data_IF_028977390835
#
_entry.id   IF_028977390835
#
_cell.length_a   1.000
_cell.length_b   1.000
_cell.length_c   1.000
_cell.angle_alpha   90.00
_cell.angle_beta   90.00
_cell.angle_gamma   90.00
#
_symmetry.space_group_name_H-M   'P 1'
#
loop_
_entity.id
_entity.type
_entity.pdbx_description
1 polymer ?
#
# COMPACT_ATOMS: atom_id res chain seq x y z
N UNK A 1 34.30 -33.82 -48.27
CA UNK A 1 33.24 -32.60 -47.81
C UNK A 1 32.04 -33.57 -47.00
N UNK A 2 31.94 -33.29 -46.15
CA UNK A 2 30.73 -33.82 -45.13
C UNK A 2 29.82 -32.47 -44.37
N UNK A 3 28.31 -32.42 -44.73
CA UNK A 3 28.33 -31.08 -44.38
C UNK A 3 27.87 -31.47 -42.70
N UNK A 4 28.37 -29.94 -42.13
CA UNK A 4 27.51 -29.90 -40.49
C UNK A 4 26.27 -29.16 -40.44
N UNK A 5 25.20 -30.78 -40.45
CA UNK A 5 24.03 -30.08 -40.18
C UNK A 5 23.78 -29.71 -38.44
N UNK A 6 23.83 -28.48 -38.40
CA UNK A 6 23.60 -27.27 -37.42
C UNK A 6 21.74 -27.64 -36.88
N UNK A 7 21.44 -28.69 -36.33
CA UNK A 7 20.09 -28.42 -36.55
C UNK A 7 19.32 -27.65 -35.64
N UNK A 8 19.34 -26.38 -35.38
CA UNK A 8 18.65 -25.63 -34.31
C UNK A 8 17.54 -25.48 -34.83
N UNK A 9 16.87 -26.55 -33.73
CA UNK A 9 15.74 -26.05 -33.58
C UNK A 9 14.41 -26.82 -32.74
N UNK A 10 14.10 -27.21 -31.66
CA UNK A 10 12.88 -27.95 -30.82
C UNK A 10 13.19 -27.64 -29.35
N UNK A 11 12.64 -26.76 -28.66
CA UNK A 11 12.34 -26.51 -27.49
C UNK A 11 10.53 -26.08 -27.60
N UNK A 12 9.69 -25.70 -28.57
CA UNK A 12 8.93 -24.91 -28.58
C UNK A 12 7.22 -25.80 -28.28
N UNK A 13 7.61 -27.27 -27.85
CA UNK A 13 6.35 -28.11 -27.54
C UNK A 13 6.09 -28.32 -26.14
N UNK A 14 7.44 -28.83 -25.63
CA UNK A 14 7.24 -29.33 -23.79
C UNK A 14 6.45 -28.17 -23.35
N UNK A 15 6.83 -27.21 -23.52
CA UNK A 15 5.88 -26.32 -22.93
C UNK A 15 4.63 -25.80 -22.82
N UNK A 16 3.98 -25.93 -24.07
CA UNK A 16 2.57 -25.87 -24.34
C UNK A 16 1.61 -27.38 -24.26
N UNK A 17 2.73 -28.49 -23.94
CA UNK A 17 1.90 -29.52 -23.16
C UNK A 17 2.17 -29.32 -22.20
N UNK A 18 2.91 -29.00 -21.13
CA UNK A 18 2.67 -28.49 -19.52
C UNK A 18 1.82 -27.56 -19.18
N UNK A 19 1.57 -26.34 -20.09
CA UNK A 19 0.53 -25.69 -19.84
C UNK A 19 -0.48 -25.97 -20.23
N UNK A 20 -0.89 -26.87 -21.10
CA UNK A 20 -1.87 -28.33 -21.15
C UNK A 20 -2.51 -28.86 -20.18
N UNK A 21 -1.07 -29.24 -19.44
CA UNK A 21 -1.81 -30.75 -18.51
C UNK A 21 -1.87 -29.47 -17.29
N UNK A 22 -1.12 -28.26 -17.10
CA UNK A 22 -1.77 -27.33 -15.89
C UNK A 22 -3.25 -27.39 -16.21
N UNK A 23 -3.61 -26.22 -17.39
CA UNK A 23 -5.25 -26.47 -17.79
C UNK A 23 -6.22 -27.41 -17.49
N UNK A 24 -5.72 -28.59 -18.39
CA UNK A 24 -6.70 -29.85 -17.96
C UNK A 24 -6.45 -30.57 -16.40
N UNK A 25 -5.88 -30.27 -15.79
CA UNK A 25 -5.96 -30.79 -14.59
C UNK A 25 -6.52 -30.31 -13.70
N UNK A 26 -6.56 -28.35 -13.49
CA UNK A 26 -7.40 -27.56 -13.11
C UNK A 26 -8.95 -27.61 -13.65
N UNK A 27 -9.29 -27.58 -14.61
CA UNK A 27 -10.64 -28.07 -14.81
C UNK A 27 -10.98 -29.56 -14.35
N UNK A 28 -10.27 -30.66 -14.34
CA UNK A 28 -10.94 -31.47 -13.81
C UNK A 28 -10.69 -31.85 -12.24
N UNK A 29 -10.43 -30.31 -11.38
CA UNK A 29 -10.60 -30.26 -9.94
C UNK A 29 -12.05 -29.93 -9.71
N UNK A 30 -12.59 -29.41 -10.62
CA UNK A 30 -14.34 -28.55 -10.32
C UNK A 30 -15.25 -30.02 -10.66
N UNK A 31 -14.53 -30.93 -11.79
CA UNK A 31 -15.49 -32.33 -12.02
C UNK A 31 -14.86 -33.58 -11.20
N UNK A 32 -14.39 -33.57 -10.89
CA UNK A 32 -13.36 -34.85 -9.97
C UNK A 32 -13.03 -34.66 -8.79
N UNK A 33 -14.43 -34.35 -7.67
CA UNK A 33 -14.05 -34.64 -6.35
C UNK A 33 -13.28 -35.77 -6.00
N UNK A 34 -11.44 -36.05 -5.90
CA UNK A 34 -10.66 -36.74 -5.52
C UNK A 34 -9.52 -36.61 -5.20
N UNK A 35 -9.09 -37.04 -4.22
CA UNK A 35 -7.35 -36.87 -3.91
C UNK A 35 -6.11 -36.91 -5.32
N UNK A 36 -6.77 -37.68 -5.95
CA UNK A 36 -5.95 -38.15 -7.33
C UNK A 36 -5.96 -36.45 -8.03
N UNK A 37 -7.03 -36.22 -8.20
CA UNK A 37 -6.98 -34.92 -9.20
C UNK A 37 -6.42 -33.85 -8.68
N UNK A 38 -6.52 -33.52 -7.31
CA UNK A 38 -5.32 -32.55 -6.28
C UNK A 38 -3.89 -33.34 -6.57
N UNK A 39 -3.23 -34.21 -6.67
CA UNK A 39 -2.02 -34.39 -6.63
C UNK A 39 -1.96 -34.21 -7.64
N UNK A 40 -2.37 -34.70 -9.06
CA UNK A 40 -1.78 -34.75 -10.27
C UNK A 40 -1.73 -32.60 -10.12
N UNK A 41 -2.81 -32.16 -10.00
CA UNK A 41 -2.75 -30.42 -9.99
C UNK A 41 -1.79 -30.30 -9.43
N UNK A 42 -1.24 -30.31 -7.87
CA UNK A 42 -0.12 -30.10 -7.40
C UNK A 42 1.22 -30.18 -8.05
N UNK A 43 0.92 -31.33 -8.31
CA UNK A 43 2.50 -31.76 -9.43
C UNK A 43 2.78 -30.80 -10.48
N UNK A 44 1.68 -30.73 -11.14
CA UNK A 44 1.83 -29.57 -12.07
C UNK A 44 2.31 -28.51 -12.00
N UNK A 45 2.05 -28.22 -10.57
CA UNK A 45 1.82 -26.35 -10.20
C UNK A 45 3.80 -27.01 -9.70
N UNK A 46 4.08 -27.62 -9.46
CA UNK A 46 5.39 -27.83 -8.34
C UNK A 46 6.38 -27.96 -9.39
N UNK A 47 6.31 -28.58 -11.01
CA UNK A 47 6.72 -28.41 -12.16
C UNK A 47 6.70 -27.54 -12.66
N UNK A 48 5.74 -26.05 -12.79
CA UNK A 48 5.93 -25.09 -12.84
C UNK A 48 6.81 -24.33 -12.54
N UNK A 49 6.70 -24.38 -11.08
CA UNK A 49 7.70 -23.35 -9.96
C UNK A 49 9.04 -23.67 -10.22
N UNK A 50 9.48 -25.06 -10.52
CA UNK A 50 10.70 -25.79 -10.90
C UNK A 50 11.32 -24.93 -11.95
N UNK A 51 10.34 -24.71 -13.29
CA UNK A 51 10.65 -24.35 -14.29
C UNK A 51 10.50 -22.83 -14.80
N UNK A 52 10.07 -22.09 -13.61
CA UNK A 52 9.87 -20.53 -13.25
C UNK A 52 10.89 -20.30 -12.32
N UNK A 53 11.43 -20.83 -11.49
CA UNK A 53 12.22 -20.63 -10.48
C UNK A 53 13.48 -21.27 -9.88
N UNK A 54 14.14 -22.08 -10.97
CA UNK A 54 15.02 -23.17 -10.93
C UNK A 54 15.16 -24.07 -9.79
N UNK A 55 15.67 -25.34 -9.38
CA UNK A 55 15.55 -25.82 -8.64
C UNK A 55 16.76 -26.07 -7.37
N UNK A 56 18.00 -24.78 -7.57
CA UNK A 56 18.96 -24.68 -6.43
C UNK A 56 20.22 -24.94 -7.19
N UNK A 57 20.27 -26.06 -8.31
CA UNK A 57 21.26 -26.27 -9.47
C UNK A 57 20.80 -25.88 -10.66
N UNK A 58 20.15 -26.22 -11.10
CA UNK A 58 19.86 -25.00 -12.57
C UNK A 58 19.08 -23.80 -12.32
N UNK A 59 19.27 -22.90 -13.31
CA UNK A 59 18.93 -21.52 -13.17
C UNK A 59 17.82 -21.75 -14.43
N UNK A 60 16.91 -20.67 -14.28
CA UNK A 60 15.61 -21.20 -14.88
C UNK A 60 16.15 -20.27 -16.49
N UNK A 61 15.99 -20.91 -17.34
CA UNK A 61 16.41 -20.57 -18.98
C UNK A 61 14.83 -19.49 -19.41
N UNK A 62 15.36 -18.59 -19.14
CA UNK A 62 14.82 -17.21 -19.74
C UNK A 62 13.78 -17.12 -20.64
N UNK A 63 13.88 -17.90 -22.49
CA UNK A 63 13.09 -18.57 -23.27
C UNK A 63 12.38 -18.79 -22.85
N UNK A 64 12.23 -20.40 -21.85
CA UNK A 64 11.39 -21.22 -21.46
C UNK A 64 10.18 -20.80 -20.48
N UNK A 65 10.28 -19.67 -19.80
CA UNK A 65 10.35 -18.84 -18.91
C UNK A 65 9.16 -17.50 -19.51
N UNK A 66 9.58 -16.96 -20.69
CA UNK A 66 8.72 -16.23 -21.32
C UNK A 66 7.25 -16.89 -22.36
N UNK A 67 7.96 -18.37 -22.74
CA UNK A 67 7.20 -18.78 -23.52
C UNK A 67 5.94 -19.46 -22.54
N UNK A 68 5.88 -19.74 -21.24
CA UNK A 68 5.32 -20.48 -20.10
C UNK A 68 4.66 -19.23 -20.16
N UNK A 69 5.01 -17.45 -19.98
CA UNK A 69 3.70 -16.71 -19.19
C UNK A 69 2.90 -16.30 -20.77
N UNK A 70 3.40 -16.37 -21.85
CA UNK A 70 2.55 -16.11 -23.01
C UNK A 70 1.51 -17.25 -23.16
N UNK A 71 2.05 -18.38 -22.93
CA UNK A 71 0.94 -19.62 -23.39
C UNK A 71 0.09 -19.56 -21.90
N UNK A 72 -0.01 -19.24 -20.79
CA UNK A 72 -0.43 -19.10 -19.99
C UNK A 72 -1.83 -18.19 -19.93
N UNK A 73 -1.60 -16.92 -20.43
CA UNK A 73 -1.91 -15.82 -20.66
C UNK A 73 -2.99 -16.45 -21.80
N UNK A 74 -3.05 -16.85 -23.14
CA UNK A 74 -3.41 -17.37 -24.59
C UNK A 74 -4.48 -18.41 -23.65
N UNK A 75 -3.96 -19.59 -22.62
CA UNK A 75 -4.85 -20.39 -22.33
C UNK A 75 -6.24 -20.20 -21.42
N UNK A 76 -5.54 -18.92 -21.21
CA UNK A 76 -6.82 -18.48 -19.80
C UNK A 76 -6.38 -19.50 -18.36
N UNK A 77 -5.18 -19.26 -18.32
CA UNK A 77 -4.33 -20.58 -16.82
C UNK A 77 -4.63 -19.48 -15.81
N UNK A 78 -3.80 -18.76 -16.11
CA UNK A 78 -3.58 -17.59 -15.23
C UNK A 78 -5.28 -17.28 -14.39
N UNK A 79 -6.44 -17.27 -14.64
CA UNK A 79 -7.51 -16.96 -14.11
C UNK A 79 -8.00 -18.38 -13.49
N UNK A 80 -7.74 -19.27 -14.19
CA UNK A 80 -8.01 -20.92 -13.57
C UNK A 80 -6.65 -20.91 -11.89
N UNK A 81 -5.33 -20.13 -12.00
CA UNK A 81 -4.84 -20.03 -10.61
C UNK A 81 -5.85 -19.47 -9.49
N UNK A 82 -6.41 -18.16 -9.80
CA UNK A 82 -6.94 -17.92 -9.05
C UNK A 82 -8.31 -18.39 -8.27
N UNK A 83 -9.13 -18.86 -9.25
CA UNK A 83 -10.92 -19.68 -9.02
C UNK A 83 -10.64 -20.72 -8.45
N UNK A 84 -8.97 -21.68 -8.67
CA UNK A 84 -9.21 -22.99 -7.70
C UNK A 84 -7.87 -22.38 -6.41
N UNK A 85 -7.44 -21.60 -6.55
CA UNK A 85 -6.17 -21.16 -4.96
C UNK A 85 -7.31 -21.81 -3.89
N UNK A 86 -8.38 -21.64 -3.14
CA UNK A 86 -9.18 -21.98 -2.29
C UNK A 86 -9.01 -23.88 -2.09
N UNK A 87 -9.51 -24.84 -3.52
CA UNK A 87 -9.34 -25.79 -3.25
C UNK A 87 -7.84 -26.71 -3.32
N UNK A 88 -6.78 -26.02 -3.71
CA UNK A 88 -5.54 -26.38 -3.16
C UNK A 88 -4.80 -27.09 -2.01
N UNK A 89 -3.99 -27.68 -1.41
CA UNK A 89 -3.31 -27.97 -0.56
C UNK A 89 -1.96 -26.54 0.04
N UNK A 90 -2.07 -26.95 0.78
CA UNK A 90 -1.22 -25.67 1.89
C UNK A 90 0.35 -25.48 1.05
N UNK A 91 0.97 -25.93 0.84
CA UNK A 91 2.12 -25.91 -0.40
C UNK A 91 2.06 -25.75 -1.87
N UNK A 92 0.88 -26.34 -2.77
CA UNK A 92 -0.18 -26.00 -3.62
C UNK A 92 -0.21 -24.72 -3.94
N UNK A 93 -1.16 -24.27 -2.50
CA UNK A 93 -1.28 -22.36 -2.88
C UNK A 93 0.15 -21.35 -2.70
N UNK A 94 1.26 -21.90 -1.57
CA UNK A 94 2.08 -20.97 -1.73
C UNK A 94 2.88 -21.26 -3.03
N UNK A 95 3.06 -22.48 -3.38
CA UNK A 95 3.87 -22.47 -4.98
C UNK A 95 3.07 -21.99 -6.37
N UNK A 96 1.53 -21.96 -5.91
CA UNK A 96 1.23 -21.40 -6.86
C UNK A 96 1.14 -19.59 -7.02
N UNK A 97 1.40 -19.10 -5.48
CA UNK A 97 1.45 -18.11 -4.97
C UNK A 97 3.08 -17.52 -5.70
N UNK A 98 3.49 -18.27 -5.76
CA UNK A 98 5.43 -18.03 -6.08
C UNK A 98 5.10 -17.76 -7.95
N UNK A 99 4.73 -19.06 -8.25
CA UNK A 99 4.42 -19.15 -10.05
C UNK A 99 3.63 -17.59 -10.53
N UNK A 100 2.48 -17.14 -9.56
CA UNK A 100 2.22 -15.74 -10.01
C UNK A 100 2.89 -14.53 -10.13
N UNK A 101 3.63 -14.47 -8.61
CA UNK A 101 4.71 -13.54 -8.87
C UNK A 101 6.01 -13.58 -9.51
N UNK A 102 6.33 -14.68 -10.37
CA UNK A 102 7.65 -14.82 -11.19
C UNK A 102 6.69 -14.04 -12.74
N UNK A 103 5.53 -14.99 -12.82
CA UNK A 103 4.51 -14.76 -14.22
C UNK A 103 4.55 -13.22 -14.58
N UNK A 104 3.67 -12.36 -13.23
CA UNK A 104 3.53 -10.84 -13.63
C UNK A 104 4.56 -10.17 -13.93
N UNK A 105 5.82 -10.28 -13.43
CA UNK A 105 7.20 -10.08 -13.54
C UNK A 105 7.98 -10.32 -14.88
N UNK A 106 7.38 -10.75 -16.10
CA UNK A 106 7.54 -11.38 -17.27
C UNK A 106 7.20 -10.21 -18.39
N UNK A 107 8.30 -9.57 -18.93
CA UNK A 107 8.32 -8.69 -19.86
C UNK A 107 8.50 -9.14 -21.17
N UNK A 108 8.01 -9.20 -22.44
CA UNK A 108 7.97 -9.42 -23.66
C UNK A 108 8.16 -8.43 -24.28
N UNK A 109 8.73 -7.94 -25.40
CA UNK A 109 8.38 -6.83 -26.04
C UNK A 109 8.18 -5.35 -25.48
N UNK A 110 8.85 -4.55 -24.04
CA UNK A 110 8.83 -3.43 -23.63
C UNK A 110 7.15 -4.26 -22.73
N UNK A 111 6.14 -5.03 -23.16
CA UNK A 111 4.83 -5.23 -22.32
C UNK A 111 5.15 -6.34 -21.31
N UNK A 112 4.05 -6.03 -20.06
CA UNK A 112 4.10 -7.20 -19.08
C UNK A 112 2.88 -8.18 -19.39
N UNK A 113 3.13 -9.05 -20.34
CA UNK A 113 1.29 -9.76 -20.75
C UNK A 113 0.74 -10.33 -19.54
N UNK A 114 0.87 -10.63 -18.47
CA UNK A 114 0.59 -11.05 -17.60
C UNK A 114 -0.40 -10.23 -16.93
N UNK A 115 0.01 -8.94 -16.96
CA UNK A 115 -0.63 -7.71 -16.07
C UNK A 115 -1.65 -7.31 -17.30
N UNK A 116 -1.24 -7.24 -18.59
CA UNK A 116 -2.57 -6.43 -19.60
C UNK A 116 -3.58 -8.28 -19.69
N UNK A 117 -3.18 -9.15 -18.96
CA UNK A 117 -4.30 -10.26 -19.13
C UNK A 117 -5.16 -10.10 -18.30
N UNK A 118 -4.58 -9.81 -16.74
CA UNK A 118 -5.20 -9.04 -15.79
C UNK A 118 -6.13 -8.01 -15.98
N UNK A 119 -5.61 -6.66 -16.41
CA UNK A 119 -6.11 -5.68 -16.97
C UNK A 119 -7.51 -5.73 -17.44
N UNK A 120 -7.49 -6.69 -18.50
CA UNK A 120 -9.13 -7.67 -19.39
C UNK A 120 -9.27 -8.63 -18.44
N UNK A 121 -9.45 -8.96 -17.24
CA UNK A 121 -9.96 -9.79 -16.33
C UNK A 121 -9.92 -9.05 -14.65
N UNK A 122 -10.19 -8.01 -14.53
CA UNK A 122 -10.48 -7.54 -13.48
C UNK A 122 -11.05 -7.86 -12.44
N UNK A 123 -12.37 -9.08 -12.83
CA UNK A 123 -12.89 -9.54 -11.68
C UNK A 123 -12.10 -10.55 -11.13
N UNK A 124 -10.76 -11.13 -11.34
CA UNK A 124 -9.38 -11.81 -10.67
C UNK A 124 -9.37 -10.89 -9.20
N UNK A 125 -9.13 -9.59 -9.58
CA UNK A 125 -8.72 -8.57 -8.30
C UNK A 125 -9.84 -8.76 -7.08
N UNK A 126 -11.09 -8.42 -7.91
CA UNK A 126 -12.11 -8.40 -6.61
C UNK A 126 -12.12 -9.83 -6.02
N UNK A 127 -11.63 -11.16 -6.66
CA UNK A 127 -11.68 -12.36 -6.30
C UNK A 127 -10.75 -12.40 -5.28
N UNK A 128 -9.69 -11.90 -5.57
CA UNK A 128 -8.38 -11.70 -4.71
C UNK A 128 -8.97 -11.10 -3.48
N UNK A 129 -9.56 -9.65 -3.43
CA UNK A 129 -10.11 -9.35 -2.18
C UNK A 129 -11.16 -9.88 -1.84
N UNK A 130 -11.96 -10.86 -2.47
CA UNK A 130 -13.06 -11.49 -1.31
C UNK A 130 -12.77 -12.36 -0.45
N UNK A 131 -11.58 -12.70 -1.15
CA UNK A 131 -10.85 -14.35 -0.56
C UNK A 131 -9.97 -14.13 0.62
N UNK A 132 -9.94 -12.74 1.13
CA UNK A 132 -9.57 -12.16 2.42
C UNK A 132 -10.76 -12.79 3.22
N UNK A 133 -11.33 -13.36 2.86
CA UNK A 133 -12.86 -13.70 4.26
C UNK A 133 -12.44 -15.14 4.51
N UNK A 134 -11.53 -15.92 3.79
CA UNK A 134 -11.51 -17.60 3.53
C UNK A 134 -9.49 -17.11 4.26
N UNK A 135 -9.59 -17.95 5.96
CA UNK A 135 -8.53 -17.84 6.53
C UNK A 135 -7.00 -18.60 5.84
N UNK A 136 -7.13 -19.42 4.85
CA UNK A 136 -6.27 -20.45 4.63
C UNK A 136 -5.63 -20.23 3.38
N UNK A 137 -6.40 -18.81 2.64
CA UNK A 137 -6.07 -18.38 1.34
C UNK A 137 -5.09 -17.34 0.94
N UNK A 138 -6.16 -16.37 2.16
CA UNK A 138 -5.76 -14.85 2.91
C UNK A 138 -4.38 -13.83 2.49
N UNK A 139 -3.25 -14.44 2.81
CA UNK A 139 -2.01 -14.45 3.16
C UNK A 139 -1.49 -14.49 1.61
N UNK A 140 -1.87 -15.55 0.75
CA UNK A 140 -1.70 -15.88 -0.40
C UNK A 140 -2.60 -15.02 -1.48
N UNK A 141 -3.43 -14.70 -1.56
CA UNK A 141 -4.49 -13.36 -1.91
C UNK A 141 -4.19 -12.04 -1.89
N UNK A 142 -3.17 -11.58 -0.60
CA UNK A 142 -2.76 -11.11 0.01
C UNK A 142 -1.32 -9.90 -0.72
N UNK A 143 -0.63 -11.35 -0.68
CA UNK A 143 0.61 -11.52 -1.85
C UNK A 143 0.42 -11.55 -3.42
N UNK A 144 -0.57 -12.67 -3.79
CA UNK A 144 -0.72 -12.28 -5.45
C UNK A 144 -1.19 -10.73 -5.66
N UNK A 145 -2.37 -9.87 -4.60
CA UNK A 145 -2.45 -8.48 -4.65
C UNK A 145 -1.70 -7.64 -5.42
N UNK A 146 -0.42 -7.65 -3.54
CA UNK A 146 0.34 -6.83 -3.43
C UNK A 146 1.52 -6.71 -5.11
N UNK A 147 1.34 -7.93 -6.17
CA UNK A 147 2.42 -8.04 -6.72
C UNK A 147 1.07 -7.45 -8.17
N UNK A 148 -0.06 -7.52 -8.19
CA UNK A 148 -0.64 -6.93 -8.90
C UNK A 148 -0.50 -5.40 -9.07
N UNK A 149 -0.41 -4.81 -8.11
CA UNK A 149 -0.70 -3.26 -7.74
C UNK A 149 0.95 -2.30 -8.04
N UNK A 150 2.01 -3.29 -8.32
CA UNK A 150 3.00 -2.65 -8.47
C UNK A 150 3.15 -1.63 -9.97
N UNK A 151 2.13 -2.13 -10.41
CA UNK A 151 2.45 -1.58 -12.14
C UNK A 151 1.42 -0.46 -11.97
N UNK A 152 1.87 0.53 -12.62
CA UNK A 152 0.85 1.88 -12.00
C UNK A 152 0.05 2.07 -13.90
N UNK A 153 0.65 1.55 -14.14
CA UNK A 153 -0.54 1.15 -15.90
C UNK A 153 0.74 0.62 -16.58
N UNK A 154 0.10 -0.07 -17.78
CA UNK A 154 1.12 -0.32 -18.83
C UNK A 154 1.32 0.48 -20.06
N UNK A 155 -0.33 1.28 -19.93
CA UNK A 155 -0.19 2.40 -21.16
C UNK A 155 0.86 3.84 -20.84
N UNK A 156 2.11 3.57 -21.64
CA UNK A 156 3.13 4.65 -21.59
C UNK A 156 1.71 5.99 -21.61
N UNK A 157 1.51 6.90 -20.56
CA UNK A 157 0.88 7.78 -20.60
C UNK A 157 2.25 9.20 -20.76
N UNK A 158 3.39 8.69 -21.61
CA UNK A 158 4.01 9.89 -21.76
C UNK A 158 3.44 10.58 -22.73
N UNK A 159 2.03 10.99 -22.67
CA UNK A 159 1.90 12.55 -23.23
C UNK A 159 1.45 13.41 -22.74
N UNK A 160 1.82 14.65 -22.23
CA UNK A 160 1.28 15.95 -21.72
C UNK A 160 -0.30 16.02 -22.60
N UNK A 161 -0.76 15.67 -21.63
CA UNK A 161 -2.46 16.48 -21.94
C UNK A 161 -2.62 17.76 -21.95
N UNK A 162 -3.25 18.46 -23.18
CA UNK A 162 -3.51 19.59 -23.25
C UNK A 162 -4.83 19.94 -22.45
N UNK A 163 -4.98 20.89 -22.07
CA UNK A 163 -6.24 20.99 -21.06
C UNK A 163 -7.33 21.15 -21.22
N UNK A 164 -8.08 20.57 -22.49
CA UNK A 164 -9.32 20.69 -23.10
C UNK A 164 -9.76 19.90 -23.69
N UNK A 165 -9.66 18.38 -23.71
CA UNK A 165 -10.13 17.64 -24.31
C UNK A 165 -10.91 16.88 -23.70
N UNK A 166 -12.53 17.10 -24.38
CA UNK A 166 -13.77 16.59 -23.64
C UNK A 166 -13.79 14.92 -24.12
N UNK A 167 -12.98 14.28 -24.67
CA UNK A 167 -13.45 12.93 -25.01
C UNK A 167 -11.94 12.09 -24.77
N UNK A 168 -11.79 11.02 -23.86
CA UNK A 168 -10.99 9.47 -23.89
C UNK A 168 -11.99 8.43 -22.99
N UNK A 169 -12.40 7.54 -23.47
CA UNK A 169 -13.13 6.75 -22.72
C UNK A 169 -12.30 6.05 -22.47
N UNK A 170 -11.03 5.61 -22.73
CA UNK A 170 -9.73 4.76 -22.65
C UNK A 170 -8.75 5.20 -22.15
N UNK A 171 -8.86 5.39 -20.49
CA UNK A 171 -8.21 5.61 -20.06
C UNK A 171 -7.72 3.73 -19.62
N UNK A 172 -6.28 3.32 -19.89
CA UNK A 172 -5.95 1.92 -20.18
C UNK A 172 -6.52 1.21 -17.87
N UNK A 173 -7.78 0.31 -17.94
CA UNK A 173 -7.60 0.44 -16.41
C UNK A 173 -6.39 -0.88 -15.90
N UNK A 174 -5.84 -0.04 -14.99
CA UNK A 174 -4.42 -0.51 -14.23
C UNK A 174 -5.23 -1.00 -13.30
N UNK A 175 -4.97 -2.04 -12.56
CA UNK A 175 -4.80 -3.20 -11.61
C UNK A 175 -5.37 -2.13 -10.51
N UNK A 176 -3.87 -1.38 -10.28
CA UNK A 176 -4.43 -0.38 -9.04
C UNK A 176 -5.38 0.10 -8.95
N UNK A 177 -5.69 0.61 -10.37
CA UNK A 177 -6.89 2.29 -10.14
C UNK A 177 -7.92 1.50 -10.08
N UNK A 178 -8.37 0.23 -10.60
CA UNK A 178 -9.48 -0.87 -10.74
C UNK A 178 -10.04 -0.89 -8.99
N UNK A 179 -8.65 -1.52 -8.28
CA UNK A 179 -8.98 -1.77 -7.24
C UNK A 179 -9.13 -0.82 -6.02
N UNK A 180 -8.89 0.49 -6.38
CA UNK A 180 -9.04 1.46 -5.74
C UNK A 180 -9.93 2.35 -5.09
N UNK A 181 -11.00 1.94 -6.97
CA UNK A 181 -11.74 3.25 -7.69
C UNK A 181 -13.18 1.55 -7.08
N UNK A 182 -13.21 0.42 -7.01
CA UNK A 182 -13.87 -0.66 -6.51
C UNK A 182 -14.50 -0.71 -5.34
N UNK A 183 -15.89 -1.46 -5.28
CA UNK A 183 -16.27 -1.46 -3.97
C UNK A 183 -15.73 -2.12 -3.04
N UNK A 184 -14.47 -3.35 -4.06
CA UNK A 184 -13.93 -3.76 -3.02
C UNK A 184 -12.28 -3.39 -2.47
N UNK A 185 -12.80 -2.06 -2.42
CA UNK A 185 -11.67 -1.65 -1.76
C UNK A 185 -12.20 -0.82 -0.41
N UNK A 186 -13.32 -0.87 0.26
CA UNK A 186 -13.54 -0.56 0.85
C UNK A 186 -13.62 -2.00 2.30
N UNK A 187 -13.69 -3.17 1.58
CA UNK A 187 -12.86 -3.87 2.81
C UNK A 187 -12.33 -4.16 3.12
N UNK A 188 -10.93 -3.46 2.44
CA UNK A 188 -9.54 -2.95 3.49
C UNK A 188 -10.30 -2.57 4.55
N UNK A 189 -11.27 -1.71 4.94
CA UNK A 189 -11.78 -0.90 6.32
C UNK A 189 -11.97 -2.06 7.06
N UNK A 190 -12.55 -2.98 7.15
CA UNK A 190 -12.95 -4.25 7.61
C UNK A 190 -12.26 -5.30 7.99
N UNK A 191 -10.94 -5.69 6.57
CA UNK A 191 -10.13 -7.04 7.04
C UNK A 191 -8.87 -6.01 8.12
N UNK A 192 -8.65 -4.56 8.08
CA UNK A 192 -7.66 -4.75 9.03
C UNK A 192 -7.98 -4.30 10.28
N UNK A 193 -9.25 -4.59 10.50
CA UNK A 193 -9.77 -4.89 12.36
C UNK A 193 -10.36 -6.65 12.33
N UNK A 194 -9.62 -7.54 11.44
CA UNK A 194 -10.04 -9.14 11.79
C UNK A 194 -9.40 -9.56 13.26
N UNK A 195 -9.83 -10.07 14.30
CA UNK A 195 -9.22 -10.43 14.90
C UNK A 195 -8.32 -11.69 14.80
N UNK A 196 -7.94 -12.16 13.40
CA UNK A 196 -6.58 -13.18 12.97
C UNK A 196 -5.62 -11.82 12.68
N UNK A 197 -4.73 -11.73 13.77
CA UNK A 197 -3.67 -10.29 13.79
C UNK A 197 -2.79 -10.80 12.47
N UNK A 198 -2.09 -11.74 11.78
CA UNK A 198 -1.52 -12.19 10.67
C UNK A 198 -1.82 -11.69 9.13
N UNK A 199 -3.47 -11.98 9.61
CA UNK A 199 -4.22 -11.44 8.16
C UNK A 199 -4.69 -10.06 8.42
N UNK A 200 -4.96 -9.32 9.40
CA UNK A 200 -5.32 -8.34 9.87
C UNK A 200 -4.01 -7.40 9.63
N UNK A 201 -2.95 -7.88 9.76
CA UNK A 201 -1.32 -7.23 9.33
C UNK A 201 -1.14 -7.49 7.77
N UNK A 202 -1.55 -8.09 7.50
CA UNK A 202 -1.40 -8.52 5.53
C UNK A 202 -2.41 -7.65 4.72
N UNK A 203 -3.87 -7.49 5.41
CA UNK A 203 -4.58 -6.92 4.51
C UNK A 203 -4.22 -5.52 4.99
N UNK A 204 -3.89 -4.73 6.26
CA UNK A 204 -2.81 -3.38 6.73
C UNK A 204 -1.82 -2.90 5.73
N UNK A 205 -0.70 -4.16 5.31
CA UNK A 205 0.20 -3.58 3.95
C UNK A 205 -0.31 -3.69 2.83
N UNK A 206 -1.35 -4.24 2.13
CA UNK A 206 -1.80 -4.34 0.95
C UNK A 206 -2.97 -2.84 1.33
N UNK A 207 -3.45 -2.19 2.24
CA UNK A 207 -3.98 -1.13 2.13
C UNK A 207 -3.04 -0.20 2.45
N UNK A 208 -1.73 -0.07 2.95
CA UNK A 208 -0.84 1.00 2.88
C UNK A 208 -0.43 0.72 1.07
N UNK A 209 -0.37 0.20 0.85
CA UNK A 209 0.48 -0.09 -0.94
C UNK A 209 -0.66 0.59 -1.40
N UNK A 210 -1.70 0.24 -1.90
CA UNK A 210 -3.00 1.04 -1.73
C UNK A 210 -3.39 2.61 -2.28
N UNK A 211 -2.52 3.15 -1.00
CA UNK A 211 -2.58 4.38 -0.40
C UNK A 211 -1.48 5.54 -0.55
N UNK A 212 -0.48 4.43 -0.79
CA UNK A 212 1.11 5.16 -0.66
C UNK A 212 2.13 4.24 -1.98
N UNK A 213 1.63 3.73 -2.80
CA UNK A 213 2.49 3.66 -4.10
C UNK A 213 2.56 4.52 -5.07
N UNK A 214 1.20 4.55 -5.96
CA UNK A 214 1.10 5.11 -7.01
C UNK A 214 0.82 6.95 -6.34
N UNK A 215 1.17 7.87 -5.90
CA UNK A 215 0.79 9.02 -5.07
C UNK A 215 -0.18 9.76 -6.14
N UNK A 216 -0.15 10.36 -7.51
CA UNK A 216 -0.86 10.65 -8.37
C UNK A 216 -2.21 9.90 -8.74
N UNK A 217 -1.80 8.87 -8.39
CA UNK A 217 -3.32 8.26 -8.65
C UNK A 217 -3.64 7.95 -7.24
N UNK A 218 -3.89 8.69 -6.37
CA UNK A 218 -3.65 8.28 -5.32
C UNK A 218 -4.50 9.46 -4.90
N UNK A 219 -3.71 10.76 -5.17
CA UNK A 219 -4.39 12.23 -5.24
C UNK A 219 -5.41 12.17 -5.90
N UNK A 220 -5.67 11.71 -6.99
CA UNK A 220 -6.94 11.55 -7.50
C UNK A 220 -8.02 11.22 -7.12
N UNK A 221 -7.83 10.01 -6.53
CA UNK A 221 -9.50 9.08 -5.85
C UNK A 221 -9.48 10.08 -4.68
N UNK A 222 -8.48 10.46 -3.71
CA UNK A 222 -8.67 11.45 -2.83
C UNK A 222 -9.38 12.81 -2.62
N UNK A 223 -9.19 13.19 -3.89
CA UNK A 223 -9.67 14.63 -4.17
C UNK A 223 -11.20 14.18 -4.43
N UNK A 224 -11.49 12.79 -5.33
CA UNK A 224 -12.91 12.78 -5.75
C UNK A 224 -13.94 11.97 -4.63
N UNK A 225 -13.42 11.52 -3.41
CA UNK A 225 -13.99 10.51 -2.66
C UNK A 225 -13.84 10.64 -1.34
N UNK A 226 -13.28 12.33 -1.06
CA UNK A 226 -12.73 12.84 0.11
C UNK A 226 -13.70 12.66 1.37
N UNK A 227 -15.21 12.91 1.01
CA UNK A 227 -15.93 12.95 2.26
C UNK A 227 -16.30 11.24 2.68
N UNK A 228 -16.22 10.93 1.76
CA UNK A 228 -16.45 8.84 2.24
C UNK A 228 -14.89 7.83 2.25
N UNK A 229 -14.28 8.65 1.71
CA UNK A 229 -13.02 7.95 2.54
C UNK A 229 -12.58 8.53 3.93
N UNK A 230 -12.60 9.93 4.21
CA UNK A 230 -12.07 10.27 5.63
C UNK A 230 -13.06 9.96 6.77
N UNK A 231 -14.15 9.79 6.18
CA UNK A 231 -14.96 8.94 7.42
C UNK A 231 -14.86 7.43 7.50
N UNK A 232 -14.68 7.03 6.34
CA UNK A 232 -14.14 5.35 6.73
C UNK A 232 -12.99 5.59 7.56
N UNK A 233 -12.18 6.19 6.95
CA UNK A 233 -10.59 6.16 7.69
C UNK A 233 -10.52 6.97 9.45
N UNK A 234 -11.23 7.76 9.68
CA UNK A 234 -12.04 8.20 11.00
C UNK A 234 -12.38 7.04 11.68
N UNK A 235 -13.02 5.64 11.64
CA UNK A 235 -13.03 4.35 12.37
C UNK A 235 -11.67 4.15 12.55
N UNK A 236 -11.02 3.98 11.67
CA UNK A 236 -9.83 3.42 12.37
C UNK A 236 -8.59 4.12 12.83
N UNK A 237 -9.04 5.23 12.80
CA UNK A 237 -8.16 6.40 13.56
C UNK A 237 -8.94 6.66 15.25
N UNK A 238 -9.82 5.76 15.53
CA UNK A 238 -10.66 6.04 16.77
C UNK A 238 -10.79 4.32 17.22
N UNK A 239 -10.38 3.73 16.06
CA UNK A 239 -10.58 1.88 16.61
C UNK A 239 -10.03 1.29 18.36
N UNK A 240 -10.75 0.84 18.44
CA UNK A 240 -10.42 -0.04 20.17
C UNK A 240 -8.76 -0.97 19.62
N UNK A 241 -8.50 -1.21 18.47
CA UNK A 241 -7.34 -2.03 18.29
C UNK A 241 -5.96 -1.03 18.45
N UNK A 242 -5.63 -1.43 19.14
CA UNK A 242 -4.32 -0.52 19.21
C UNK A 242 -3.29 -0.28 17.86
N UNK A 243 -3.21 -1.55 17.41
CA UNK A 243 -2.08 -1.77 16.79
C UNK A 243 -2.96 -1.42 14.85
N UNK A 244 -4.05 -1.58 14.85
CA UNK A 244 -4.19 -0.83 13.89
C UNK A 244 -4.68 0.79 13.71
N UNK A 245 -5.15 1.49 15.18
CA UNK A 245 -5.17 2.76 15.16
C UNK A 245 -3.81 3.27 15.00
N UNK A 246 -2.93 2.18 15.81
CA UNK A 246 -1.25 2.91 15.48
C UNK A 246 -0.69 3.71 13.99
N UNK A 247 -1.38 2.04 13.19
CA UNK A 247 -0.86 1.95 11.84
C UNK A 247 -1.44 2.79 11.23
N UNK A 248 -2.65 3.16 11.42
CA UNK A 248 -3.37 4.14 10.39
C UNK A 248 -3.35 5.67 10.87
N UNK A 249 -2.66 6.36 12.05
CA UNK A 249 -2.39 7.28 12.39
C UNK A 249 -0.92 7.51 11.37
N UNK A 250 0.10 6.45 10.98
CA UNK A 250 0.68 6.30 10.58
C UNK A 250 0.85 6.86 9.05
N UNK A 251 0.16 5.59 8.42
CA UNK A 251 -0.16 5.66 7.14
C UNK A 251 -0.75 6.95 6.59
N UNK A 252 -1.42 7.73 7.64
CA UNK A 252 -2.59 9.12 7.36
C UNK A 252 -1.44 10.43 6.85
N UNK A 253 -0.07 9.91 7.60
CA UNK A 253 0.81 10.91 7.83
C UNK A 253 1.51 10.63 6.28
N UNK A 254 1.96 9.26 5.86
CA UNK A 254 2.47 8.78 5.03
C UNK A 254 2.05 9.12 3.69
N UNK A 255 0.59 9.12 3.32
CA UNK A 255 0.29 10.00 2.01
C UNK A 255 -0.51 10.97 2.20
N UNK A 256 -0.69 12.26 2.92
CA UNK A 256 -1.23 13.36 3.23
C UNK A 256 0.07 14.31 2.89
N UNK A 257 1.39 13.68 3.11
CA UNK A 257 2.94 14.98 3.50
C UNK A 257 2.98 14.87 1.58
N UNK A 258 2.39 13.84 1.08
CA UNK A 258 2.99 13.70 -0.30
C UNK A 258 2.62 14.79 -1.41
N UNK A 259 3.55 15.33 -2.17
CA UNK A 259 3.03 16.23 -3.16
C UNK A 259 1.99 16.84 -3.71
N UNK A 260 1.45 15.74 -4.46
CA UNK A 260 0.46 15.79 -4.79
C UNK A 260 -0.58 15.64 -4.11
N UNK A 261 -0.81 15.45 -2.61
CA UNK A 261 -2.07 15.38 -1.83
C UNK A 261 -1.70 16.55 -1.27
N UNK A 262 -0.87 17.72 -1.20
CA UNK A 262 -1.17 18.83 -0.73
C UNK A 262 -2.30 19.82 -0.27
N UNK A 263 -3.07 19.38 -1.55
CA UNK A 263 -5.03 20.17 -1.02
C UNK A 263 -5.57 19.14 -0.52
N UNK A 264 -5.34 17.98 -0.70
CA UNK A 264 -6.32 16.90 0.79
C UNK A 264 -5.87 17.70 1.80
N UNK A 265 -4.51 17.61 2.29
CA UNK A 265 -3.35 17.81 3.70
C UNK A 265 -4.45 19.58 3.78
N UNK A 266 -4.34 20.53 2.88
CA UNK A 266 -4.73 21.72 3.11
C UNK A 266 -6.46 22.09 3.66
N UNK A 267 -7.53 20.67 3.19
CA UNK A 267 -8.51 20.93 3.47
C UNK A 267 -8.74 20.10 5.11
N UNK A 268 -7.89 19.24 5.21
CA UNK A 268 -8.16 18.37 6.23
C UNK A 268 -7.45 18.86 7.71
N UNK A 269 -6.22 19.66 7.68
CA UNK A 269 -6.03 20.77 8.59
C UNK A 269 -7.44 21.77 9.11
N UNK A 270 -8.13 21.95 8.34
CA UNK A 270 -8.74 23.30 8.20
C UNK A 270 -10.64 22.56 8.91
N UNK A 271 -10.28 20.93 9.20
CA UNK A 271 -11.90 21.17 9.34
C UNK A 271 -11.55 20.16 11.34
N UNK A 272 -11.91 21.01 11.88
CA UNK A 272 -12.39 20.54 13.78
C UNK A 272 -12.60 19.41 13.91
N UNK A 273 -13.38 18.42 12.70
CA UNK A 273 -13.82 17.25 13.07
C UNK A 273 -12.18 16.27 13.31
N UNK A 274 -11.38 16.65 12.44
CA UNK A 274 -10.03 15.88 12.43
C UNK A 274 -9.54 16.18 13.40
N UNK A 275 -8.75 17.91 13.86
CA UNK A 275 -8.33 18.31 14.86
C UNK A 275 -8.78 17.59 16.48
N UNK A 276 -10.22 17.23 17.16
CA UNK A 276 -10.55 16.91 17.70
C UNK A 276 -9.99 15.19 17.68
N UNK A 277 -9.89 14.46 16.73
CA UNK A 277 -9.24 13.19 16.49
C UNK A 277 -8.01 13.08 17.24
N UNK A 278 -6.80 14.04 16.48
CA UNK A 278 -5.93 13.68 17.22
C UNK A 278 -5.07 14.24 18.97
N UNK A 279 -6.02 15.37 18.66
CA UNK A 279 -6.21 16.13 20.02
C UNK A 279 -6.96 14.33 21.51
N UNK A 280 -7.88 14.07 21.01
CA UNK A 280 -7.63 12.68 21.67
C UNK A 280 -6.69 11.71 21.52
N UNK A 281 -5.70 11.24 20.45
CA UNK A 281 -4.73 10.41 20.39
C UNK A 281 -3.38 10.80 21.35
N UNK A 282 -3.66 12.43 21.24
CA UNK A 282 -2.69 12.91 21.94
C UNK A 282 -2.89 12.52 23.05
N UNK A 283 -3.79 12.75 24.25
CA UNK A 283 -4.42 12.61 25.34
C UNK A 283 -4.19 11.12 26.24
N UNK A 284 -4.88 10.14 24.82
CA UNK A 284 -4.53 8.85 25.17
C UNK A 284 -2.85 8.21 24.96
N UNK A 285 -2.12 8.77 24.49
CA UNK A 285 -0.93 8.26 24.31
C UNK A 285 0.22 9.08 25.53
N UNK A 286 -0.08 9.90 26.33
CA UNK A 286 0.23 10.76 27.32
C UNK A 286 0.07 9.61 28.24
N UNK A 287 -1.08 9.21 28.72
CA UNK A 287 -1.55 8.25 29.55
C UNK A 287 -0.62 6.65 29.23
N UNK A 288 -0.35 5.91 28.53
CA UNK A 288 0.10 5.13 28.28
C UNK A 288 1.87 5.04 28.22
N UNK A 289 2.52 6.11 27.89
CA UNK A 289 3.96 6.21 27.85
C UNK A 289 4.24 6.27 29.85
N UNK A 290 3.34 6.30 30.93
CA UNK A 290 3.29 6.76 32.06
C UNK A 290 3.66 5.29 32.87
N UNK A 291 3.28 3.86 32.65
CA UNK A 291 3.10 2.80 33.30
C UNK A 291 3.98 1.72 32.97
N UNK A 292 4.35 1.59 32.27
CA UNK A 292 5.14 0.13 31.23
C UNK A 292 6.80 0.51 31.22
N UNK A 293 8.09 0.28 32.33
CA UNK A 293 9.19 0.56 32.38
C UNK A 293 10.02 -0.38 31.26
N UNK A 294 8.98 -1.38 30.54
CA UNK A 294 10.12 -2.32 29.80
C UNK A 294 9.60 -3.23 29.11
N UNK A 295 9.12 -2.21 28.17
CA UNK A 295 8.71 -2.68 26.83
C UNK A 295 9.84 -2.50 25.87
N UNK A 296 10.60 -3.58 25.05
CA UNK A 296 12.15 -3.10 24.54
C UNK A 296 12.00 -2.34 23.36
N UNK A 297 13.27 -1.69 23.30
CA UNK A 297 13.75 -0.90 22.10
C UNK A 297 12.97 -1.17 20.58
N UNK A 298 11.99 -0.15 20.74
CA UNK A 298 11.39 0.28 19.57
C UNK A 298 11.26 1.87 19.39
N UNK A 299 12.25 2.27 18.69
CA UNK A 299 12.79 3.62 18.29
C UNK A 299 11.59 3.86 17.43
N UNK A 300 10.95 4.93 17.25
CA UNK A 300 10.53 5.92 16.46
C UNK A 300 8.68 5.93 16.23
N UNK A 301 7.83 5.77 16.38
CA UNK A 301 6.84 6.32 15.22
C UNK A 301 5.54 7.37 16.02
N UNK A 302 5.75 7.46 17.40
CA UNK A 302 5.06 8.74 17.87
C UNK A 302 6.04 9.72 18.47
N UNK A 303 7.38 9.39 18.00
CA UNK A 303 8.41 10.40 17.36
C UNK A 303 9.40 9.66 16.66
N UNK A 304 8.85 8.97 15.70
CA UNK A 304 9.45 9.25 14.19
C UNK A 304 9.16 9.10 12.90
N UNK A 305 8.27 10.48 12.53
CA UNK A 305 7.91 10.97 11.25
C UNK A 305 7.44 12.57 10.80
N UNK A 306 7.74 13.62 12.27
CA UNK A 306 7.30 14.89 11.89
C UNK A 306 8.98 15.79 11.66
N UNK A 307 10.23 15.10 12.38
CA UNK A 307 11.40 15.93 11.83
C UNK A 307 11.85 16.10 10.40
N UNK A 308 11.23 15.25 9.73
CA UNK A 308 11.47 14.98 8.47
C UNK A 308 11.06 15.53 7.30
N UNK A 309 10.56 17.18 7.96
CA UNK A 309 9.73 18.12 7.52
C UNK A 309 10.44 19.65 7.42
N UNK A 310 11.31 19.95 8.63
CA UNK A 310 11.63 21.52 8.98
C UNK A 310 13.51 21.48 8.21
N UNK A 311 14.26 20.50 8.02
CA UNK A 311 15.54 20.95 7.83
C UNK A 311 15.53 21.42 6.07
N UNK A 312 15.53 23.03 5.88
CA UNK A 312 15.56 24.25 5.23
C UNK A 312 16.05 25.40 6.12
N UNK A 313 16.52 25.99 5.42
CA UNK A 313 17.71 26.68 5.59
C UNK A 313 17.65 27.98 4.82
N UNK A 314 16.44 28.99 5.61
CA UNK A 314 16.11 30.38 5.02
C UNK A 314 15.39 31.16 6.17
N UNK A 315 16.38 32.63 6.45
CA UNK A 315 15.31 33.07 8.08
C UNK A 315 14.34 33.63 7.60
N UNK A 316 13.79 33.69 6.89
CA UNK A 316 12.58 34.31 6.76
C UNK A 316 11.74 33.36 6.75
N UNK A 317 11.44 32.02 7.14
CA UNK A 317 10.51 30.96 6.63
C UNK A 317 10.52 30.05 7.91
N UNK A 318 9.72 30.91 9.09
CA UNK A 318 9.49 30.35 10.11
C UNK A 318 8.21 30.12 10.91
N UNK A 319 7.61 29.05 11.71
CA UNK A 319 6.44 28.86 11.58
C UNK A 319 5.34 28.17 10.80
N UNK A 320 5.67 27.06 10.47
CA UNK A 320 4.05 26.32 9.49
C UNK A 320 3.79 25.19 10.04
N UNK A 321 4.73 24.07 10.63
CA UNK A 321 4.27 23.02 10.86
C UNK A 321 3.74 22.19 12.23
N UNK A 322 3.21 23.88 12.89
CA UNK A 322 2.80 23.63 14.15
C UNK A 322 1.30 22.59 14.53
N UNK A 323 0.31 23.79 13.50
CA UNK A 323 -0.82 23.19 13.12
C UNK A 323 -1.64 22.18 12.76
N UNK A 324 -0.75 21.26 11.93
CA UNK A 324 -0.83 19.89 11.20
C UNK A 324 -0.85 18.94 12.16
N UNK A 325 -1.62 18.93 13.21
CA UNK A 325 -1.88 17.84 13.80
C UNK A 325 -1.00 17.06 14.64
N UNK A 326 0.09 17.57 15.44
CA UNK A 326 0.62 16.88 16.37
C UNK A 326 1.18 15.60 16.51
N UNK A 327 2.37 14.78 16.83
CA UNK A 327 3.05 13.91 17.13
C UNK A 327 3.07 12.99 15.58
N UNK A 328 4.13 12.02 15.18
CA UNK A 328 5.63 12.30 15.54
C UNK A 328 6.41 12.39 14.78
N UNK A 329 8.14 12.08 14.67
CA UNK A 329 9.27 12.43 14.62
C UNK A 329 10.68 12.56 13.11
N UNK A 330 11.46 11.58 13.31
CA UNK A 330 12.37 11.86 12.33
C UNK A 330 12.44 10.92 10.91
N UNK A 331 12.62 10.93 9.34
CA UNK A 331 13.80 9.86 9.21
C UNK A 331 14.18 10.72 7.21
N UNK A 332 15.40 10.99 7.46
CA UNK A 332 16.16 11.51 6.12
C UNK A 332 15.61 12.34 4.89
N UNK A 333 16.49 13.31 4.07
CA UNK A 333 17.05 13.50 2.96
C UNK A 333 15.99 13.50 1.43
N UNK A 334 15.86 14.29 1.25
CA UNK A 334 16.03 14.46 -0.38
C UNK A 334 15.89 16.16 -0.57
N UNK A 335 17.14 16.67 -2.03
CA UNK A 335 17.45 17.68 -2.48
C UNK A 335 16.36 18.11 -3.43
N UNK A 336 16.43 19.41 -4.02
CA UNK A 336 15.67 19.71 -4.78
C UNK A 336 13.76 20.03 -4.98
N UNK A 337 13.38 20.31 -4.49
CA UNK A 337 12.17 20.89 -4.92
C UNK A 337 11.59 21.86 -4.07
N UNK A 338 10.31 22.64 -4.94
CA UNK A 338 10.00 24.21 -4.40
C UNK A 338 8.37 24.44 -4.01
N UNK A 339 8.53 24.82 -2.96
CA UNK A 339 7.29 25.42 -2.58
C UNK A 339 5.61 24.69 -2.24
N UNK A 340 5.06 25.13 -0.92
CA UNK A 340 3.80 25.51 -0.89
C UNK A 340 3.15 26.08 -0.07
N UNK A 341 3.52 27.38 0.40
CA UNK A 341 2.80 28.28 0.91
C UNK A 341 1.86 27.54 2.45
N UNK A 342 2.17 28.84 3.51
CA UNK A 342 1.89 29.00 4.72
C UNK A 342 0.57 29.36 4.65
N UNK A 343 -0.53 29.32 5.41
CA UNK A 343 -1.72 29.84 5.87
C UNK A 343 -1.61 30.55 7.03
N UNK A 344 -1.76 32.15 6.64
CA UNK A 344 -1.92 32.80 7.76
C UNK A 344 -3.15 33.00 8.46
N UNK A 345 -4.19 32.35 7.67
CA UNK A 345 -5.81 32.64 8.16
C UNK A 345 -5.94 31.40 8.35
N UNK A 346 -5.89 31.05 9.52
CA UNK A 346 -6.41 29.98 10.67
C UNK A 346 -7.96 30.22 10.93
N UNK A 347 -9.00 28.83 10.86
CA UNK A 347 -9.92 29.51 10.65
C UNK A 347 -10.02 29.59 12.82
N UNK A 348 -11.83 30.02 12.90
CA UNK A 348 -12.20 31.02 14.09
C UNK A 348 -11.77 29.54 14.75
N UNK A 349 -12.65 29.08 14.64
CA UNK A 349 -13.09 27.41 15.51
C UNK A 349 -11.77 26.57 15.88
N UNK A 350 -10.95 26.50 14.67
CA UNK A 350 -9.77 26.14 14.83
C UNK A 350 -8.56 26.70 16.20
N UNK A 351 -8.86 28.00 16.31
CA UNK A 351 -7.99 28.97 16.78
C UNK A 351 -8.59 29.25 18.35
N UNK A 352 -9.94 28.67 18.25
CA UNK A 352 -10.93 28.41 19.70
C UNK A 352 -10.17 27.44 20.03
N UNK A 353 -10.65 25.78 19.52
CA UNK A 353 -9.99 24.69 19.99
C UNK A 353 -9.03 24.50 20.30
N UNK A 354 -7.92 24.97 19.73
CA UNK A 354 -6.26 24.76 20.32
C UNK A 354 -6.17 25.94 21.25
N UNK A 355 -6.89 27.22 21.66
CA UNK A 355 -6.88 27.80 22.67
C UNK A 355 -7.85 27.70 23.92
N UNK A 356 -8.53 27.28 23.67
CA UNK A 356 -9.72 26.12 25.15
C UNK A 356 -9.06 24.82 25.72
N UNK A 357 -7.57 24.45 25.33
CA UNK A 357 -7.14 22.84 24.67
C UNK A 357 -5.59 23.19 26.08
N UNK A 358 -5.38 24.80 25.74
CA UNK A 358 -3.72 24.77 25.65
C UNK A 358 -2.79 24.76 27.02
N UNK A 359 -3.73 24.75 27.87
CA UNK A 359 -3.25 24.31 29.35
C UNK A 359 -2.68 22.74 29.16
N UNK A 360 -3.79 21.75 28.63
CA UNK A 360 -3.25 20.70 28.42
C UNK A 360 -2.64 19.79 27.27
N UNK A 361 -2.71 20.51 25.77
CA UNK A 361 -1.43 20.27 24.58
C UNK A 361 -0.24 20.91 25.95
N UNK A 362 0.23 21.50 26.42
CA UNK A 362 1.49 22.25 26.96
C UNK A 362 1.99 21.75 28.00
N UNK A 363 1.26 21.18 28.39
CA UNK A 363 1.46 19.56 29.48
C UNK A 363 1.93 18.73 29.17
N UNK A 364 1.42 18.17 27.78
CA UNK A 364 1.51 17.13 26.96
C UNK A 364 2.89 16.85 26.21
N UNK A 365 3.25 18.03 25.72
CA UNK A 365 4.44 18.36 24.82
C UNK A 365 5.73 19.03 25.98
N UNK A 366 5.28 19.15 26.87
CA UNK A 366 6.56 19.03 28.22
C UNK A 366 6.73 18.26 28.87
N UNK A 367 5.83 16.98 28.41
CA UNK A 367 5.81 15.54 29.35
C UNK A 367 6.30 14.65 27.96
N UNK A 368 6.49 15.14 26.77
CA UNK A 368 7.55 14.20 25.97
C UNK A 368 8.89 14.18 26.28
N UNK A 369 9.80 12.51 26.12
CA UNK A 369 10.85 12.47 26.05
C UNK A 369 11.90 13.26 25.64
N UNK A 370 12.69 13.89 26.13
CA UNK A 370 13.77 14.33 25.48
C UNK A 370 15.08 13.83 25.03
N UNK A 371 15.07 14.03 23.79
CA UNK A 371 16.30 13.70 22.96
C UNK A 371 17.24 13.25 24.24
N UNK A 372 18.30 12.08 24.22
CA UNK A 372 19.52 11.43 24.49
C UNK A 372 20.65 12.07 23.72
N UNK A 373 20.43 13.48 22.83
CA UNK A 373 21.65 13.33 22.25
C UNK A 373 21.75 13.16 20.74
N UNK A 374 20.81 12.34 20.42
CA UNK A 374 20.62 11.14 19.04
C UNK A 374 19.71 11.99 18.16
N UNK A 375 19.15 13.15 18.37
CA UNK A 375 18.02 13.78 17.91
C UNK A 375 17.82 15.20 18.42
N UNK A 376 18.86 16.25 17.60
CA UNK A 376 18.87 17.54 18.72
C UNK A 376 17.60 18.22 18.26
N UNK A 377 17.36 18.16 17.11
CA UNK A 377 15.98 18.43 16.25
C UNK A 377 14.44 18.03 17.21
N UNK A 378 14.82 17.43 18.01
CA UNK A 378 13.14 16.79 19.23
C UNK A 378 13.12 17.94 19.75
N UNK A 379 14.24 19.13 20.47
CA UNK A 379 13.90 19.64 21.34
C UNK A 379 13.79 20.68 20.90
N UNK A 380 14.49 21.31 19.81
CA UNK A 380 14.09 22.50 18.83
C UNK A 380 12.40 22.91 18.73
N UNK A 381 12.11 21.62 17.55
CA UNK A 381 10.62 21.89 17.04
C UNK A 381 9.63 21.86 18.02
N UNK A 382 9.46 20.75 19.65
CA UNK A 382 8.90 21.14 20.59
C UNK A 382 8.72 22.40 20.97
N UNK A 383 10.09 22.87 21.21
CA UNK A 383 9.94 24.67 21.81
C UNK A 383 9.70 25.70 20.45
N UNK A 384 9.70 25.04 19.62
CA UNK A 384 8.67 25.84 18.48
C UNK A 384 7.26 25.91 18.76
N UNK A 385 6.83 24.24 19.12
CA UNK A 385 5.82 23.91 19.31
C UNK A 385 4.97 24.41 20.73
N UNK A 386 5.86 24.85 21.10
CA UNK A 386 5.44 25.62 22.48
C UNK A 386 5.12 27.06 22.32
N UNK A 387 6.03 28.19 21.43
CA UNK A 387 5.97 29.29 21.55
C UNK A 387 4.82 29.64 20.40
N UNK A 388 4.21 29.37 19.65
CA UNK A 388 2.86 29.65 18.60
C UNK A 388 1.44 29.37 19.49
N UNK A 389 1.04 28.12 19.86
CA UNK A 389 0.63 28.18 21.18
C UNK A 389 0.45 29.01 22.23
N UNK A 390 1.60 29.73 22.89
CA UNK A 390 1.36 30.75 23.71
C UNK A 390 0.84 32.31 22.92
N UNK A 391 1.23 32.44 21.62
CA UNK A 391 0.92 33.27 21.26
C UNK A 391 -0.15 33.43 20.61
N UNK A 392 -0.80 32.28 20.08
CA UNK A 392 -2.15 31.98 19.86
C UNK A 392 -2.79 32.30 21.39
N UNK A 393 -2.78 32.08 22.35
CA UNK A 393 -3.25 32.14 23.97
C UNK A 393 -3.05 33.98 23.93
N UNK A 394 -2.09 34.47 23.70
CA UNK A 394 -1.56 35.86 23.83
C UNK A 394 -2.43 36.64 22.94
N UNK A 395 -3.09 35.85 21.89
CA UNK A 395 -3.76 36.92 20.74
C UNK A 395 -5.20 36.72 20.71
N UNK A 396 -5.56 36.10 21.80
CA UNK A 396 -6.89 35.56 22.27
C UNK A 396 -7.77 36.15 23.62
N UNK A 397 -6.89 36.85 23.51
CA UNK A 397 -7.22 37.63 25.85
C UNK A 397 -7.61 39.57 25.21
#
# INVERSE_FOLDING_TARGET
MSFFFRAASRPRSSQQDLVRSIKDSLLALDTKTGAKALEDVEKNIFTLRQTLSGDGEVEPNQDHVLQIALEICKEGVLSLFVQNLPSLGWEGRKDLAHCWCILLRQKVDESHCCVQYIENHVDLLDFLVVCYKNLEVALNCGNMLRECIKYPSLANFSFSLPSNCMYEQLALFCSFRYILESNSFELFFQYVELPNFDIASDALNTFKDLLTRHEDAVSEFLISHYEQFFELYKRLLTSDNYVTRRQSVKFLSEFLLEAPNAQIMKRYILEVRYLNIMMGLLKAGGTSMRNEKHCFCITGLPATMIFKIVATTDPELNVFLFVTMINGIIIYSLADRKVFVANPNKPRDIIQVLVDNHKELLKLLHALPASKGEDEQLDEERDLIVKEIEKLVRLSV
#
